data_IF_125882167581
#
_entry.id   IF_125882167581
#
_cell.length_a   1.000
_cell.length_b   1.000
_cell.length_c   1.000
_cell.angle_alpha   90.00
_cell.angle_beta   90.00
_cell.angle_gamma   90.00
#
_symmetry.space_group_name_H-M   'P 1'
#
loop_
_entity.id
_entity.type
_entity.pdbx_description
1 polymer ?
#
# COMPACT_ATOMS: atom_id res chain seq x y z
N UNK A 1 -2.46 13.01 4.12
CA UNK A 1 -1.76 14.33 4.24
C UNK A 1 -1.96 14.82 5.69
N UNK A 2 -3.50 14.59 5.93
CA UNK A 2 -3.69 15.58 7.24
C UNK A 2 -2.45 14.43 8.91
N UNK A 3 -1.89 13.16 8.30
CA UNK A 3 -0.41 12.91 9.37
C UNK A 3 0.41 13.53 9.15
N UNK A 4 0.94 13.97 8.44
CA UNK A 4 2.36 14.78 7.72
C UNK A 4 2.10 15.99 7.71
N UNK A 5 0.72 16.45 7.41
CA UNK A 5 0.79 18.36 7.84
C UNK A 5 0.36 18.68 9.30
N UNK A 6 0.03 17.45 10.26
CA UNK A 6 -0.80 18.18 11.18
C UNK A 6 -0.20 17.43 12.20
N UNK A 7 0.25 15.80 12.53
CA UNK A 7 0.18 14.96 13.54
C UNK A 7 1.39 15.07 13.90
N UNK A 8 2.06 14.67 13.02
CA UNK A 8 4.14 14.66 12.63
C UNK A 8 4.41 16.04 13.82
N UNK A 9 5.50 15.44 14.44
CA UNK A 9 6.28 16.71 15.22
C UNK A 9 5.18 17.49 16.31
N UNK A 10 4.71 16.46 17.15
CA UNK A 10 3.61 17.57 18.01
C UNK A 10 2.73 18.09 17.53
N UNK A 11 2.46 17.83 16.56
CA UNK A 11 1.19 18.75 15.71
C UNK A 11 1.67 19.77 14.80
N UNK A 12 2.90 19.95 14.68
CA UNK A 12 3.99 20.90 13.94
C UNK A 12 3.76 20.62 12.85
N UNK A 13 3.35 19.38 12.19
CA UNK A 13 3.57 18.75 10.73
C UNK A 13 5.02 18.64 9.72
N UNK A 14 5.14 17.96 9.15
CA UNK A 14 6.37 17.74 8.78
C UNK A 14 7.25 18.87 7.39
N UNK A 15 6.28 19.90 7.32
CA UNK A 15 6.62 21.10 6.29
C UNK A 15 7.07 20.49 5.28
N UNK A 16 6.62 19.57 4.57
CA UNK A 16 7.01 18.87 2.76
C UNK A 16 6.29 20.10 2.16
N UNK A 17 7.61 20.06 1.04
CA UNK A 17 7.08 20.42 -0.48
C UNK A 17 5.90 19.72 -1.14
N UNK A 18 5.77 20.82 -2.04
CA UNK A 18 4.14 20.23 -2.96
C UNK A 18 4.51 18.82 -3.61
N UNK A 19 5.80 18.89 -4.29
CA UNK A 19 6.01 17.70 -4.85
C UNK A 19 5.85 16.26 -4.17
N UNK A 20 6.47 16.47 -3.00
CA UNK A 20 6.41 15.36 -1.83
C UNK A 20 5.19 15.07 -1.18
N UNK A 21 3.99 16.31 -0.84
CA UNK A 21 2.69 15.66 -0.77
C UNK A 21 2.29 15.32 -2.03
N UNK A 22 2.00 15.67 -3.14
CA UNK A 22 1.69 15.27 -4.49
C UNK A 22 2.05 13.71 -4.24
N UNK A 23 3.43 13.22 -3.96
CA UNK A 23 3.78 11.97 -4.16
C UNK A 23 2.98 11.13 -2.93
N UNK A 24 2.90 11.70 -1.86
CA UNK A 24 1.84 11.01 -0.60
C UNK A 24 0.59 11.02 -1.03
N UNK A 25 -0.05 11.64 -1.71
CA UNK A 25 -1.63 11.81 -2.15
C UNK A 25 -1.71 11.06 -3.42
N UNK A 26 -0.89 10.73 -4.42
CA UNK A 26 -1.23 9.76 -5.41
C UNK A 26 -0.51 8.57 -5.30
N UNK A 27 0.11 8.15 -3.97
CA UNK A 27 1.41 6.77 -4.20
C UNK A 27 0.20 5.68 -4.79
N UNK A 28 -1.02 5.53 -4.15
CA UNK A 28 -2.10 4.43 -3.95
C UNK A 28 -2.85 4.22 -5.71
N UNK A 29 -3.68 4.85 -5.49
CA UNK A 29 -4.54 5.66 -6.71
C UNK A 29 -4.99 6.63 -7.14
N UNK A 30 -5.76 6.84 -8.55
CA UNK A 30 -5.83 7.92 -9.37
C UNK A 30 -5.03 8.63 -10.09
N UNK A 31 -4.57 9.73 -10.29
CA UNK A 31 -3.45 10.15 -11.23
C UNK A 31 -2.12 9.73 -11.02
N UNK A 32 -0.87 9.66 -11.38
CA UNK A 32 0.26 9.60 -11.23
C UNK A 32 0.63 11.24 -10.75
N UNK A 33 1.43 10.66 -10.11
CA UNK A 33 2.56 11.57 -9.23
C UNK A 33 2.77 12.71 -10.58
N UNK A 34 2.85 13.72 -10.05
CA UNK A 34 3.67 15.13 -10.82
C UNK A 34 5.21 15.02 -11.30
N UNK A 35 5.89 14.32 -10.04
CA UNK A 35 7.39 13.77 -10.28
C UNK A 35 7.61 12.33 -10.35
N UNK A 36 8.89 12.49 -11.38
CA UNK A 36 9.19 11.14 -11.79
C UNK A 36 9.10 9.86 -9.93
N UNK A 37 10.40 10.47 -9.28
CA UNK A 37 10.49 10.20 -7.55
C UNK A 37 8.99 9.61 -7.25
N UNK A 38 7.70 10.60 -7.04
CA UNK A 38 6.47 10.40 -6.83
C UNK A 38 6.10 9.06 -7.31
N UNK A 39 6.58 8.70 -8.78
CA UNK A 39 6.00 7.83 -9.88
C UNK A 39 6.49 6.73 -9.34
N UNK A 40 8.04 6.62 -8.84
CA UNK A 40 8.91 5.14 -8.21
C UNK A 40 8.39 5.13 -6.92
N UNK A 41 7.69 5.80 -6.42
CA UNK A 41 6.97 5.37 -4.72
C UNK A 41 6.17 4.48 -5.17
N UNK A 42 5.03 5.52 -6.04
CA UNK A 42 4.33 4.14 -6.27
C UNK A 42 4.08 2.94 -7.29
N UNK A 43 5.29 2.91 -8.05
CA UNK A 43 5.60 1.62 -8.76
C UNK A 43 6.10 0.72 -7.05
N UNK A 44 7.02 1.07 -6.55
CA UNK A 44 7.60 0.57 -5.69
C UNK A 44 6.28 -0.05 -4.40
N UNK A 45 4.99 0.58 -3.67
CA UNK A 45 4.20 0.50 -3.09
C UNK A 45 3.73 -0.85 -3.98
N UNK A 46 3.22 -0.56 -5.42
CA UNK A 46 2.25 -1.75 -5.73
C UNK A 46 2.93 -3.13 -6.10
N UNK A 47 4.36 -3.02 -6.36
CA UNK A 47 5.63 -4.34 -6.51
C UNK A 47 5.24 -4.71 -5.04
N UNK A 48 5.12 -4.03 -3.55
CA UNK A 48 5.82 -4.29 -2.51
C UNK A 48 4.30 -5.06 -2.12
N UNK A 49 3.18 -4.01 -2.19
CA UNK A 49 1.76 -4.60 -1.58
C UNK A 49 1.53 -5.73 -2.45
N UNK A 50 1.54 -5.91 -3.42
CA UNK A 50 0.89 -7.69 -4.45
C UNK A 50 1.64 -8.73 -4.07
N UNK A 51 3.17 -8.74 -3.91
CA UNK A 51 3.76 -9.42 -3.46
C UNK A 51 3.88 -9.92 -1.52
N UNK A 52 3.82 -9.02 -0.95
CA UNK A 52 3.38 -8.95 0.55
C UNK A 52 1.81 -9.87 0.63
N UNK A 53 1.08 -9.25 0.26
CA UNK A 53 0.03 -9.89 0.03
C UNK A 53 -0.20 -11.30 -0.15
N UNK A 54 0.50 -11.68 -1.14
CA UNK A 54 0.82 -13.17 -1.98
C UNK A 54 1.12 -13.95 -0.48
N UNK A 55 2.40 -13.61 0.10
CA UNK A 55 3.13 -14.26 1.44
C UNK A 55 1.80 -14.40 2.17
N UNK A 56 1.24 -13.31 2.60
CA UNK A 56 0.40 -13.16 4.05
C UNK A 56 -1.05 -14.07 3.67
N UNK A 57 -1.33 -14.18 2.47
CA UNK A 57 -2.82 -15.03 1.84
C UNK A 57 -2.68 -16.85 2.02
N UNK A 58 -0.65 -16.80 1.48
CA UNK A 58 -0.34 -18.34 1.54
C UNK A 58 0.26 -18.48 3.21
N UNK A 59 0.29 -17.28 4.05
CA UNK A 59 0.49 -17.72 5.71
C UNK A 59 -0.57 -17.99 6.34
N UNK A 60 -1.77 -17.58 5.90
CA UNK A 60 -2.98 -17.47 6.15
C UNK A 60 -3.79 -18.55 5.83
N UNK A 61 -3.49 -19.78 5.26
CA UNK A 61 -3.50 -20.45 4.51
C UNK A 61 -5.02 -19.94 3.69
N UNK A 62 -5.10 -18.91 2.86
CA UNK A 62 -6.45 -18.70 2.22
C UNK A 62 -5.73 -19.02 0.45
N UNK A 63 -4.24 -19.04 0.56
CA UNK A 63 -3.72 -19.35 -0.81
C UNK A 63 -2.50 -20.26 -0.91
N UNK A 64 -2.33 -20.99 -1.46
CA UNK A 64 -1.32 -21.98 -1.89
C UNK A 64 -0.77 -21.86 -2.81
N UNK A 65 0.62 -21.87 -3.10
CA UNK A 65 1.41 -21.15 -4.14
C UNK A 65 1.63 -21.61 -5.52
N UNK A 66 1.07 -23.18 -5.47
CA UNK A 66 0.69 -24.06 -6.47
C UNK A 66 -0.58 -23.37 -7.51
N UNK A 67 -1.56 -22.10 -6.73
CA UNK A 67 -2.79 -21.45 -7.42
C UNK A 67 -2.04 -20.38 -7.84
N UNK A 68 -1.06 -20.03 -8.31
CA UNK A 68 -0.78 -18.56 -8.30
C UNK A 68 -0.75 -19.18 -9.72
N UNK A 69 -0.67 -18.06 -11.10
CA UNK A 69 -0.74 -18.54 -12.67
C UNK A 69 0.64 -18.71 -12.70
N UNK A 70 0.71 -19.71 -13.50
CA UNK A 70 1.92 -20.25 -13.43
C UNK A 70 2.34 -19.28 -15.14
N UNK A 71 2.02 -18.62 -15.70
CA UNK A 71 2.57 -18.13 -17.12
C UNK A 71 3.30 -16.60 -16.17
N UNK A 72 2.42 -16.22 -15.48
CA UNK A 72 3.13 -15.10 -14.19
C UNK A 72 4.38 -15.48 -13.61
N UNK A 73 4.40 -16.49 -13.12
CA UNK A 73 5.14 -17.37 -11.94
C UNK A 73 6.34 -17.44 -12.90
N UNK A 74 6.65 -18.27 -14.22
CA UNK A 74 6.92 -18.42 -15.08
C UNK A 74 8.13 -16.83 -15.17
N UNK A 75 7.76 -15.83 -15.70
CA UNK A 75 7.94 -14.33 -15.76
C UNK A 75 8.55 -13.55 -14.90
N UNK A 76 7.44 -13.73 -13.28
CA UNK A 76 8.63 -13.05 -12.45
C UNK A 76 9.28 -13.63 -11.63
N UNK A 77 8.78 -15.19 -11.64
CA UNK A 77 9.65 -16.19 -10.37
C UNK A 77 8.29 -16.90 -9.82
N UNK A 78 8.86 -17.86 -8.88
CA UNK A 78 8.16 -18.89 -8.01
C UNK A 78 8.17 -17.74 -6.66
N UNK A 79 9.27 -16.96 -6.01
CA UNK A 79 9.02 -16.81 -4.76
C UNK A 79 9.21 -15.28 -4.70
N UNK A 80 8.78 -15.24 -3.78
CA UNK A 80 9.05 -13.23 -2.95
C UNK A 80 10.31 -12.45 -3.95
N UNK A 81 11.13 -13.10 -3.13
CA UNK A 81 12.32 -12.28 -3.73
C UNK A 81 12.36 -12.39 -4.89
N UNK A 82 12.36 -13.37 -5.84
CA UNK A 82 12.39 -13.13 -7.57
C UNK A 82 11.69 -12.69 -7.92
N UNK A 83 10.21 -12.73 -7.49
CA UNK A 83 9.19 -11.66 -8.04
C UNK A 83 9.19 -10.15 -8.18
N UNK A 84 9.63 -9.74 -6.95
CA UNK A 84 10.79 -8.25 -6.52
C UNK A 84 11.69 -8.16 -7.23
N UNK A 85 12.56 -8.85 -7.21
CA UNK A 85 14.16 -8.96 -8.13
C UNK A 85 13.40 -8.38 -9.73
N UNK A 86 12.91 -9.43 -10.61
CA UNK A 86 12.38 -9.46 -11.88
C UNK A 86 11.59 -7.86 -11.81
N UNK A 87 10.75 -7.78 -11.54
CA UNK A 87 10.27 -6.27 -11.27
C UNK A 87 10.91 -4.90 -11.14
N UNK A 88 12.00 -5.16 -9.90
CA UNK A 88 12.47 -3.65 -10.18
C UNK A 88 13.49 -3.65 -11.07
N UNK A 89 14.39 -4.64 -11.18
CA UNK A 89 15.33 -4.89 -12.06
C UNK A 89 14.67 -4.27 -13.72
N UNK A 90 13.42 -5.20 -14.21
CA UNK A 90 12.92 -4.78 -15.37
C UNK A 90 12.10 -3.22 -15.52
N UNK A 91 12.14 -3.17 -14.84
CA UNK A 91 11.67 -1.16 -14.58
C UNK A 91 12.54 -0.43 -14.73
N UNK A 92 13.90 -0.97 -13.75
CA UNK A 92 15.20 -0.04 -13.50
C UNK A 92 15.86 0.33 -15.23
N UNK A 93 15.66 -1.12 -16.08
CA UNK A 93 16.17 -1.13 -17.11
C UNK A 93 15.07 -0.72 -18.58
N UNK A 94 13.73 -0.42 -18.21
CA UNK A 94 12.96 -0.06 -19.14
C UNK A 94 12.46 0.95 -18.97
N UNK A 95 12.92 2.03 -17.65
CA UNK A 95 12.99 3.68 -17.25
C UNK A 95 14.21 4.29 -17.55
N UNK A 96 15.39 3.76 -18.40
CA UNK A 96 16.76 4.61 -18.41
C UNK A 96 16.70 6.01 -19.25
N UNK A 97 15.70 6.25 -20.20
CA UNK A 97 15.88 7.28 -20.49
C UNK A 97 14.69 8.35 -20.51
N UNK A 98 14.56 7.89 -19.00
CA UNK A 98 13.79 9.51 -17.86
C UNK A 98 12.64 10.42 -18.70
N UNK A 99 11.42 9.45 -19.80
CA UNK A 99 10.46 9.95 -20.05
C UNK A 99 9.42 9.55 -19.25
N UNK A 100 9.55 8.09 -18.71
CA UNK A 100 8.13 7.10 -17.68
C UNK A 100 8.77 5.88 -16.93
N UNK A 101 8.38 5.70 -15.69
CA UNK A 101 8.58 4.66 -15.22
C UNK A 101 7.80 3.31 -15.82
N UNK A 102 7.89 2.27 -16.61
CA UNK A 102 7.07 1.55 -17.04
C UNK A 102 8.09 0.08 -17.03
N UNK A 103 6.94 -0.86 -17.08
CA UNK A 103 7.56 -2.14 -16.68
C UNK A 103 7.75 -2.69 -18.66
N UNK A 104 8.79 -3.67 -18.92
CA UNK A 104 8.44 -3.93 -20.40
C UNK A 104 7.44 -4.94 -20.40
N UNK A 105 6.66 -4.96 -21.47
CA UNK A 105 5.04 -5.43 -22.03
C UNK A 105 5.14 -7.01 -21.66
N UNK A 106 6.14 -7.28 -21.23
CA UNK A 106 6.24 -8.94 -20.95
C UNK A 106 6.25 -8.79 -19.05
N UNK A 107 6.71 -8.37 -18.60
CA UNK A 107 6.45 -8.24 -17.21
C UNK A 107 5.37 -7.35 -16.20
N UNK A 108 4.74 -6.41 -17.59
CA UNK A 108 3.63 -5.59 -16.80
C UNK A 108 2.34 -6.42 -17.41
N UNK A 109 2.45 -7.54 -18.36
CA UNK A 109 1.63 -8.09 -18.05
C UNK A 109 1.42 -10.05 -17.23
N UNK A 110 2.29 -9.74 -17.34
CA UNK A 110 2.64 -11.45 -15.79
C UNK A 110 2.35 -10.87 -14.25
N UNK A 111 2.35 -9.09 -14.54
CA UNK A 111 2.06 -8.53 -13.29
C UNK A 111 0.44 -8.14 -13.13
N UNK A 112 0.06 -7.82 -14.66
CA UNK A 112 -1.56 -7.38 -14.22
C UNK A 112 -2.18 -9.03 -14.08
N UNK A 113 -1.30 -10.00 -15.13
CA UNK A 113 -2.10 -11.27 -14.65
C UNK A 113 -2.55 -11.68 -13.02
N UNK A 114 -0.87 -11.65 -12.40
CA UNK A 114 -1.15 -11.63 -10.80
C UNK A 114 -1.77 -10.84 -10.16
N UNK A 115 -2.07 -9.80 -10.39
CA UNK A 115 -3.07 -8.81 -9.79
C UNK A 115 -4.65 -8.60 -9.53
N UNK A 116 -4.63 -9.09 -10.96
CA UNK A 116 -6.27 -9.91 -10.89
C UNK A 116 -6.63 -11.04 -10.76
N UNK A 117 -5.46 -12.12 -10.49
CA UNK A 117 -5.71 -13.37 -9.73
C UNK A 117 -5.59 -13.06 -8.60
N UNK A 118 -5.11 -12.24 -7.64
CA UNK A 118 -5.16 -12.02 -6.41
C UNK A 118 -7.03 -10.99 -6.19
N UNK A 119 -7.35 -10.30 -6.92
CA UNK A 119 -8.35 -9.37 -6.56
C UNK A 119 -9.58 -10.63 -6.66
N UNK A 120 -9.34 -11.65 -7.66
CA UNK A 120 -10.54 -12.45 -8.39
C UNK A 120 -10.95 -13.42 -6.79
N UNK A 121 -9.47 -13.80 -6.27
CA UNK A 121 -9.42 -15.16 -5.55
C UNK A 121 -9.12 -14.80 -3.76
N UNK A 122 -7.99 -13.65 -3.62
CA UNK A 122 -8.09 -13.08 -2.39
C UNK A 122 -9.14 -12.06 -1.69
N UNK A 123 -8.55 -11.04 -2.51
CA UNK A 123 -9.72 -10.03 -1.71
C UNK A 123 -11.24 -10.05 -1.77
N UNK A 124 -11.73 -10.86 -2.77
CA UNK A 124 -13.12 -11.87 -2.93
C UNK A 124 -13.67 -12.82 -1.78
N UNK A 125 -12.67 -13.39 -1.34
CA UNK A 125 -12.69 -14.29 -0.65
C UNK A 125 -13.90 -14.45 0.85
N UNK A 126 -14.38 -14.90 0.97
CA UNK A 126 -15.19 -14.62 1.94
C UNK A 126 -14.81 -15.34 3.47
N UNK A 127 -13.93 -15.73 3.64
CA UNK A 127 -13.30 -16.35 4.50
C UNK A 127 -12.00 -15.35 5.20
N UNK A 128 -11.47 -14.40 4.26
CA UNK A 128 -10.74 -13.68 4.53
C UNK A 128 -11.64 -12.36 4.85
N UNK A 129 -13.02 -12.42 4.72
CA UNK A 129 -13.65 -11.34 4.78
C UNK A 129 -14.46 -11.46 6.20
N UNK A 130 -14.48 -12.75 6.51
CA UNK A 130 -15.27 -12.94 7.97
C UNK A 130 -14.94 -11.99 9.08
N UNK A 131 -13.90 -12.17 9.12
CA UNK A 131 -13.71 -11.04 10.35
C UNK A 131 -13.62 -8.99 10.49
N UNK A 132 -13.58 -9.14 9.33
CA UNK A 132 -13.98 -7.59 8.68
C UNK A 132 -15.35 -6.63 9.68
N UNK A 133 -16.38 -7.24 9.63
CA UNK A 133 -17.58 -6.88 10.80
C UNK A 133 -16.66 -6.69 11.85
N UNK A 134 -16.11 -7.60 12.63
CA UNK A 134 -15.25 -7.47 14.03
C UNK A 134 -14.15 -6.37 13.68
N UNK A 135 -13.46 -6.39 12.75
CA UNK A 135 -12.39 -5.08 12.75
C UNK A 135 -13.33 -3.83 12.41
N UNK A 136 -14.17 -4.01 12.00
CA UNK A 136 -15.39 -2.64 11.45
C UNK A 136 -15.88 -1.85 13.20
N UNK A 137 -15.95 -2.99 13.41
CA UNK A 137 -16.53 -2.92 15.30
C UNK A 137 -15.29 -2.12 16.18
N UNK A 138 -14.12 -3.12 16.08
CA UNK A 138 -13.49 -2.35 16.87
C UNK A 138 -12.94 -1.47 17.03
N UNK A 139 -12.82 -0.63 15.50
CA UNK A 139 -12.08 0.22 14.99
C UNK A 139 -12.91 1.05 15.73
N UNK A 140 -14.45 1.37 14.75
CA UNK A 140 -15.29 2.47 15.83
C UNK A 140 -15.56 2.20 17.47
N UNK A 141 -15.62 0.73 17.91
CA UNK A 141 -15.87 1.44 19.63
C UNK A 141 -14.23 1.73 19.80
N UNK A 142 -13.50 1.85 19.36
CA UNK A 142 -12.41 2.32 19.99
C UNK A 142 -12.22 3.95 19.45
N UNK A 143 -12.64 3.91 18.85
CA UNK A 143 -12.53 5.97 17.80
C UNK A 143 -13.66 6.41 18.91
N UNK A 144 -14.63 5.92 19.02
CA UNK A 144 -15.92 6.16 20.27
C UNK A 144 -15.60 6.51 21.55
N UNK A 145 -14.55 5.42 22.04
CA UNK A 145 -14.10 5.67 23.31
C UNK A 145 -12.92 6.25 23.56
N UNK A 146 -12.02 6.91 22.39
CA UNK A 146 -11.45 8.08 23.13
C UNK A 146 -12.00 9.21 22.40
N UNK A 147 -13.20 9.58 21.64
CA UNK A 147 -13.60 10.31 21.89
C UNK A 147 -14.66 11.00 23.17
N UNK A 148 -14.80 10.08 23.79
CA UNK A 148 -15.89 10.35 25.30
C UNK A 148 -14.50 10.42 25.82
N UNK A 149 -13.29 9.55 26.16
CA UNK A 149 -12.55 9.89 27.21
C UNK A 149 -11.07 10.24 26.54
N UNK A 150 -10.49 11.47 26.15
CA UNK A 150 -9.30 11.75 25.65
C UNK A 150 -8.20 11.45 26.01
N UNK A 151 -8.30 12.06 27.31
CA UNK A 151 -7.39 11.32 28.25
C UNK A 151 -6.58 9.72 28.23
N UNK A 152 -6.65 9.40 27.30
CA UNK A 152 -6.91 7.59 27.14
C UNK A 152 -6.00 8.14 26.05
N UNK A 153 -5.91 9.06 25.00
CA UNK A 153 -4.58 9.68 24.60
C UNK A 153 -3.09 9.39 24.66
N UNK A 154 -2.08 9.37 24.17
CA UNK A 154 -0.78 9.72 24.47
C UNK A 154 -0.76 10.78 24.74
N UNK A 155 0.55 11.47 25.80
CA UNK A 155 0.13 13.17 26.05
C UNK A 155 0.74 13.75 24.83
N UNK A 156 1.17 13.40 23.97
CA UNK A 156 1.92 14.09 22.76
C UNK A 156 0.39 14.56 21.58
N UNK A 157 -0.67 13.41 21.23
CA UNK A 157 -1.54 13.73 20.89
C UNK A 157 -2.86 14.42 21.49
N UNK A 158 -2.88 13.93 22.49
CA UNK A 158 -3.79 15.09 23.16
C UNK A 158 -3.80 16.16 23.34
N UNK A 159 -2.32 16.59 23.70
CA UNK A 159 -2.24 18.21 23.34
C UNK A 159 -2.58 18.79 21.66
N UNK A 160 -2.16 17.75 20.98
CA UNK A 160 -2.72 18.54 19.49
C UNK A 160 -4.24 18.23 19.35
N UNK A 161 -4.94 17.31 19.96
CA UNK A 161 -6.67 17.07 20.11
C UNK A 161 -7.06 18.34 20.61
N UNK A 162 -6.55 18.63 21.96
CA UNK A 162 -6.87 20.36 22.60
C UNK A 162 -6.53 20.86 22.01
N UNK A 163 -5.71 21.40 21.31
CA UNK A 163 -5.09 22.89 20.28
C UNK A 163 -5.84 22.77 18.92
N UNK A 164 -5.75 21.74 18.30
CA UNK A 164 -6.90 21.63 16.69
C UNK A 164 -8.28 20.92 17.35
N UNK A 165 -8.61 20.57 18.18
CA UNK A 165 -9.68 19.94 18.22
C UNK A 165 -9.26 18.39 17.68
N UNK A 166 -11.10 17.31 18.21
CA UNK A 166 -10.94 15.74 18.12
C UNK A 166 -11.19 15.71 16.69
N UNK A 167 -11.44 16.11 15.32
CA UNK A 167 -12.44 15.69 14.53
C UNK A 167 -10.56 15.63 13.62
#
# INVERSE_FOLDING_TARGET
LRVVDKLERAGRGLNLTWEVRNGIVTHTKGEWAATLEGCAVRRADHIAFLNHDIEDAITAGVLREEQLPADAVQVLGSTKSQRITTMITDLVKNSQEGSALSFSPQVNDAYEVLREFMYSTVYVDPEAKREERKVEKLITDLYEKILAEPELLPNLYLQVAYTEGLD
#
